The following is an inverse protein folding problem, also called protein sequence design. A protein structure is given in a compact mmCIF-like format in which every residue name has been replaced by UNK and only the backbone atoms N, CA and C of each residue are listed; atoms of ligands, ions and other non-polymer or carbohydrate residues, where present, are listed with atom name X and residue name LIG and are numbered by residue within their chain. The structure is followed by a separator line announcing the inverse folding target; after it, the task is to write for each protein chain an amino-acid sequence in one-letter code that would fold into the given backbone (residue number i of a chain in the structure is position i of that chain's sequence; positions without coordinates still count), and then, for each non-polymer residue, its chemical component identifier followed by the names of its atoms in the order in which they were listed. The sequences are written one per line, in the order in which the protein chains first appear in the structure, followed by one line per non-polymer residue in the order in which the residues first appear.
data_IF_332559315588
#
_entry.id   IF_332559315588
#
_cell.length_a   1.000
_cell.length_b   1.000
_cell.length_c   1.000
_cell.angle_alpha   90.00
_cell.angle_beta   90.00
_cell.angle_gamma   90.00
#
_symmetry.space_group_name_H-M   'P 1'
#
loop_
_entity.id
_entity.type
_entity.pdbx_description
1 polymer ?
#
# COMPACT_ATOMS: atom_id res chain seq x y z
N UNK A 1 16.39 -10.00 2.33
CA UNK A 1 15.64 -8.94 1.98
C UNK A 1 16.22 -7.98 1.88
N UNK A 2 16.35 -7.01 1.03
CA UNK A 2 16.72 -5.77 0.93
C UNK A 2 15.63 -5.02 0.93
N UNK A 3 15.08 -4.46 1.92
CA UNK A 3 14.31 -3.58 2.10
C UNK A 3 14.93 -2.14 1.59
N UNK A 4 14.65 -1.59 0.40
CA UNK A 4 14.59 -0.55 -0.53
C UNK A 4 14.23 0.46 0.07
N UNK A 5 15.30 1.57 0.43
CA UNK A 5 14.72 2.47 1.13
C UNK A 5 13.61 3.58 0.34
N UNK A 6 12.60 4.12 1.26
CA UNK A 6 11.85 4.88 0.83
C UNK A 6 12.08 5.69 0.19
N UNK A 7 12.15 6.66 -0.79
CA UNK A 7 12.51 7.57 -1.96
C UNK A 7 11.48 8.82 -2.29
N UNK A 8 10.74 8.63 -1.61
CA UNK A 8 9.57 9.50 -1.62
C UNK A 8 8.52 9.11 -0.61
N UNK A 9 8.34 10.36 0.43
CA UNK A 9 7.58 9.90 1.13
C UNK A 9 6.10 11.20 1.17
N UNK A 10 5.22 11.44 1.36
CA UNK A 10 4.15 12.61 1.13
C UNK A 10 2.98 12.37 2.26
N UNK A 11 2.69 13.68 3.00
CA UNK A 11 1.78 13.26 4.07
C UNK A 11 0.97 14.16 3.59
N UNK A 12 -0.54 13.43 3.34
CA UNK A 12 -1.77 13.92 2.34
C UNK A 12 -2.92 14.50 3.54
N UNK A 13 -4.14 14.72 3.02
CA UNK A 13 -4.77 15.06 4.64
C UNK A 13 -5.11 14.41 5.34
N UNK A 14 -6.17 14.40 6.35
CA UNK A 14 -6.09 13.29 7.55
C UNK A 14 -5.08 12.48 8.32
N UNK A 15 -4.11 13.00 7.90
CA UNK A 15 -2.73 12.36 8.41
C UNK A 15 -2.23 10.95 7.89
N UNK A 16 -2.98 10.69 6.58
CA UNK A 16 -2.13 9.48 5.56
C UNK A 16 -1.21 9.92 5.33
N UNK A 17 -0.34 9.11 5.59
CA UNK A 17 1.41 9.03 4.88
C UNK A 17 1.42 7.99 3.74
N UNK A 18 1.74 8.62 2.31
CA UNK A 18 2.40 8.02 1.68
C UNK A 18 3.84 7.61 1.70
N UNK A 19 4.27 6.52 1.53
CA UNK A 19 5.51 5.66 1.39
C UNK A 19 6.16 5.45 -0.15
N UNK A 20 6.57 5.28 -0.52
CA UNK A 20 6.99 5.48 -2.27
C UNK A 20 8.65 4.32 -2.37
N UNK A 21 8.70 3.24 -2.63
CA UNK A 21 9.76 2.53 -2.97
C UNK A 21 9.77 2.00 -4.31
N UNK A 22 11.31 1.96 -4.90
CA UNK A 22 11.43 1.35 -6.25
C UNK A 22 11.84 0.62 -5.78
N UNK A 23 11.27 -0.21 -6.37
CA UNK A 23 11.77 -2.15 -6.92
C UNK A 23 11.60 -2.31 -8.52
N UNK A 24 11.95 -1.39 -9.22
CA UNK A 24 12.32 -1.36 -10.61
C UNK A 24 13.55 -2.39 -10.68
N UNK A 25 13.65 -3.14 -12.11
CA UNK A 25 14.36 -4.21 -12.28
C UNK A 25 14.24 -4.19 -13.92
N UNK A 26 15.78 -4.90 -14.37
CA UNK A 26 15.85 -4.53 -15.76
C UNK A 26 15.49 -5.84 -15.87
N UNK A 27 14.54 -5.74 -17.27
CA UNK A 27 13.63 -6.59 -17.72
C UNK A 27 14.02 -7.28 -19.09
N UNK A 28 14.42 -6.25 -19.92
CA UNK A 28 15.24 -7.11 -21.11
C UNK A 28 16.12 -6.05 -22.03
N UNK A 29 17.25 -6.03 -22.46
CA UNK A 29 18.41 -5.08 -22.93
C UNK A 29 18.03 -3.79 -21.87
N UNK A 30 18.19 -2.57 -22.94
CA UNK A 30 18.32 -1.45 -21.94
C UNK A 30 16.42 -0.89 -21.28
N UNK A 31 15.83 -2.04 -21.76
CA UNK A 31 14.18 -1.87 -20.91
C UNK A 31 14.01 -2.15 -19.39
N UNK A 32 13.27 -1.91 -18.56
CA UNK A 32 12.88 -1.97 -17.50
C UNK A 32 11.84 -2.46 -17.09
N UNK A 33 11.57 -3.53 -16.60
CA UNK A 33 9.83 -2.92 -15.41
C UNK A 33 9.92 -2.44 -14.31
N UNK A 34 9.42 -1.26 -14.54
CA UNK A 34 9.44 0.19 -13.42
C UNK A 34 8.10 -0.41 -12.51
N UNK A 35 8.72 -0.40 -11.22
CA UNK A 35 8.17 -0.25 -9.92
C UNK A 35 8.28 0.29 -9.11
N UNK A 36 6.83 1.15 -8.78
CA UNK A 36 6.91 1.88 -8.05
C UNK A 36 5.85 1.12 -6.94
N UNK A 37 6.60 0.57 -5.34
CA UNK A 37 5.74 0.26 -4.29
C UNK A 37 4.85 1.49 -3.51
N UNK A 38 3.82 1.28 -3.47
CA UNK A 38 3.13 2.40 -2.45
C UNK A 38 2.80 1.86 -1.24
N UNK A 39 2.96 2.34 -0.11
CA UNK A 39 2.40 1.91 1.00
C UNK A 39 2.04 3.16 1.70
N UNK A 40 0.48 3.11 2.21
CA UNK A 40 -0.62 4.19 2.53
C UNK A 40 -0.62 3.44 4.03
N UNK A 41 0.17 4.25 5.10
CA UNK A 41 -0.18 4.05 6.24
C UNK A 41 -1.62 5.42 6.77
N UNK A 42 -2.65 4.20 6.91
CA UNK A 42 -3.71 5.53 7.25
C UNK A 42 -3.87 5.65 8.56
N UNK A 43 -4.23 6.73 9.52
CA UNK A 43 -4.70 6.87 10.78
C UNK A 43 -6.31 6.32 10.50
N UNK A 44 -6.41 5.70 11.94
CA UNK A 44 -8.13 5.48 12.16
C UNK A 44 -8.30 6.02 13.20
N UNK A 45 -9.50 6.22 12.96
CA UNK A 45 -10.49 7.46 14.46
C UNK A 45 -10.94 5.95 15.08
N UNK A 46 -10.62 5.64 16.44
CA UNK A 46 -11.14 4.60 17.13
C UNK A 46 -12.66 4.85 17.52
N UNK A 47 -13.09 5.84 17.91
CA UNK A 47 -14.25 5.87 17.83
C UNK A 47 -15.44 5.77 16.67
N UNK A 48 -14.93 5.97 15.55
CA UNK A 48 -15.57 5.54 13.71
C UNK A 48 -15.73 4.08 13.65
N UNK A 49 -14.90 3.04 15.02
CA UNK A 49 -14.78 1.74 14.42
C UNK A 49 -15.87 0.55 15.68
N UNK A 50 -16.28 -0.35 15.25
CA UNK A 50 -16.74 -0.99 15.91
C UNK A 50 -15.71 -1.79 17.20
N UNK A 51 -16.47 -2.46 18.26
CA UNK A 51 -15.22 -3.09 19.25
C UNK A 51 -14.49 -4.08 19.04
N UNK A 52 -14.73 -4.41 17.55
CA UNK A 52 -13.99 -5.96 17.01
C UNK A 52 -13.03 -5.20 15.69
N UNK A 53 -13.28 -4.53 15.28
CA UNK A 53 -12.23 -3.79 14.71
C UNK A 53 -11.54 -3.07 15.45
N UNK A 54 -11.27 -2.54 16.71
CA UNK A 54 -10.81 -1.78 17.46
C UNK A 54 -10.08 -2.92 18.02
N UNK A 55 -9.97 -4.05 18.36
CA UNK A 55 -9.62 -5.14 18.97
C UNK A 55 -8.91 -5.82 18.22
N UNK A 56 -9.20 -5.30 16.53
CA UNK A 56 -8.09 -6.38 15.44
C UNK A 56 -6.88 -5.37 14.99
N UNK A 57 -7.32 -3.62 15.34
CA UNK A 57 -6.23 -2.82 15.05
C UNK A 57 -5.44 -2.93 16.34
N UNK A 58 -5.83 -3.20 17.81
CA UNK A 58 -4.61 -3.10 18.70
C UNK A 58 -3.78 -4.65 18.49
N UNK A 59 -4.59 -5.36 18.39
CA UNK A 59 -3.36 -6.87 17.67
C UNK A 59 -2.62 -6.67 16.36
N UNK A 60 -2.99 -5.76 15.62
CA UNK A 60 -2.15 -4.75 14.44
C UNK A 60 -0.70 -4.20 14.68
N UNK A 61 -0.89 -3.72 16.29
CA UNK A 61 -0.02 -2.56 16.10
C UNK A 61 -0.31 -1.23 15.78
N UNK A 62 -1.80 -0.88 16.04
CA UNK A 62 -2.63 0.27 15.98
C UNK A 62 -2.36 1.54 14.70
N UNK A 63 -2.45 0.92 13.08
CA UNK A 63 -2.07 1.03 12.14
C UNK A 63 -2.67 0.03 10.98
N UNK A 64 -3.66 0.96 10.21
CA UNK A 64 -3.61 0.27 8.91
C UNK A 64 -3.05 0.83 7.62
N UNK A 65 -2.27 -0.35 6.86
CA UNK A 65 -1.33 -0.20 5.92
C UNK A 65 -2.74 -1.03 4.78
N UNK A 66 -2.48 0.28 4.07
CA UNK A 66 -2.66 -0.27 2.72
C UNK A 66 -1.40 -0.22 1.72
N UNK A 67 -1.14 -1.20 0.74
CA UNK A 67 0.25 -1.74 0.05
C UNK A 67 -0.04 -2.05 -1.52
N UNK A 68 0.13 -1.48 -2.45
CA UNK A 68 -0.16 -1.50 -3.68
C UNK A 68 1.12 -1.35 -4.70
N UNK A 69 1.20 -2.04 -5.78
CA UNK A 69 2.25 -1.63 -7.31
C UNK A 69 1.82 -1.10 -8.07
N UNK A 70 2.54 -0.03 -8.59
CA UNK A 70 2.12 0.76 -10.11
C UNK A 70 3.49 0.05 -10.91
N UNK A 71 2.90 -0.01 -11.87
CA UNK A 71 3.85 -1.33 -13.00
C UNK A 71 3.68 -0.34 -13.91
N UNK A 72 4.38 -0.10 -14.85
CA UNK A 72 4.63 -0.26 -16.03
C UNK A 72 6.28 -1.55 -16.49
N UNK A 73 5.42 -1.81 -17.64
CA UNK A 73 6.55 -2.60 -18.45
C UNK A 73 7.69 -2.23 -19.70
N UNK A 74 8.51 -2.55 -19.81
CA UNK A 74 9.42 -2.28 -21.15
C UNK A 74 9.86 -0.38 -21.40
N UNK A 75 10.12 0.13 -19.52
CA UNK A 75 10.61 1.42 -19.81
C UNK A 75 11.67 1.53 -20.41
N UNK A 76 12.27 1.92 -21.93
CA UNK A 76 13.93 2.56 -21.34
C UNK A 76 14.83 3.19 -20.46
N UNK A 77 15.92 2.69 -20.28
CA UNK A 77 16.80 3.60 -19.11
C UNK A 77 16.53 4.54 -19.10
N UNK A 78 16.81 5.89 -20.36
CA UNK A 78 16.41 6.92 -20.56
C UNK A 78 15.31 7.99 -20.07
N UNK A 79 13.99 6.95 -19.95
CA UNK A 79 12.54 7.24 -19.62
C UNK A 79 12.26 6.89 -17.71
N UNK A 80 12.96 5.88 -17.04
CA UNK A 80 12.95 5.36 -15.82
C UNK A 80 12.61 6.12 -14.72
N UNK A 81 12.95 7.79 -14.89
CA UNK A 81 12.70 8.98 -14.35
C UNK A 81 11.30 9.62 -14.47
N UNK A 82 10.96 9.70 -15.81
CA UNK A 82 10.24 10.34 -15.83
C UNK A 82 8.66 9.65 -15.95
N UNK A 83 8.85 8.31 -16.29
CA UNK A 83 7.59 7.14 -15.93
C UNK A 83 7.26 6.96 -14.69
N UNK A 84 8.45 6.91 -13.93
CA UNK A 84 7.99 6.38 -12.70
C UNK A 84 7.62 8.12 -11.70
N UNK A 85 7.82 9.11 -12.05
CA UNK A 85 7.39 10.42 -11.92
C UNK A 85 5.45 10.22 -12.01
N UNK A 86 5.10 9.82 -13.32
CA UNK A 86 4.18 9.62 -14.09
C UNK A 86 2.99 8.83 -13.14
N UNK A 87 3.68 7.50 -12.81
CA UNK A 87 3.62 6.52 -12.26
C UNK A 87 2.62 7.12 -10.69
N UNK A 88 3.38 8.16 -10.12
CA UNK A 88 3.19 8.35 -8.47
C UNK A 88 2.63 9.88 -8.92
N UNK A 89 2.49 10.27 -10.09
CA UNK A 89 1.47 11.80 -10.62
C UNK A 89 -0.30 10.87 -10.24
N UNK A 90 -0.17 10.09 -11.68
CA UNK A 90 -1.28 9.62 -11.60
C UNK A 90 -2.29 8.65 -10.47
N UNK A 91 -1.07 7.86 -9.52
CA UNK A 91 -1.64 7.60 -8.47
C UNK A 91 -2.41 8.70 -7.81
N UNK A 92 -1.61 9.71 -7.26
CA UNK A 92 -2.03 10.84 -6.52
C UNK A 92 -3.45 11.27 -6.97
N UNK A 93 -2.83 12.02 -8.82
CA UNK A 93 -4.87 11.88 -9.16
C UNK A 93 -5.95 11.23 -8.89
N UNK A 94 -5.48 10.03 -9.05
CA UNK A 94 -6.58 9.16 -8.68
C UNK A 94 -7.20 8.13 -7.54
N UNK A 95 -6.07 7.67 -6.68
CA UNK A 95 -6.34 6.85 -6.06
C UNK A 95 -5.90 7.59 -4.70
N UNK A 96 -5.58 8.66 -3.86
CA UNK A 96 -5.07 9.32 -3.03
C UNK A 96 -6.40 9.77 -2.22
N UNK A 97 -7.14 10.63 -3.27
CA UNK A 97 -8.98 10.78 -2.68
C UNK A 97 -9.84 9.56 -2.27
N UNK A 98 -9.65 8.84 -2.83
CA UNK A 98 -10.20 7.43 -2.33
C UNK A 98 -9.11 7.03 -1.32
N UNK A 99 -8.77 7.01 -0.55
CA UNK A 99 -7.68 6.32 0.65
C UNK A 99 -8.19 7.51 2.11
N UNK A 100 -8.75 8.92 1.83
CA UNK A 100 -9.30 9.57 2.44
C UNK A 100 -10.95 9.04 3.11
N UNK A 101 -11.48 8.65 2.19
CA UNK A 101 -13.13 8.18 2.25
C UNK A 101 -13.54 7.05 3.55
N UNK A 102 -14.14 7.60 4.14
CA UNK A 102 -14.59 6.94 5.43
C UNK A 102 -14.93 4.67 4.90
N UNK A 103 -15.74 4.81 3.77
CA UNK A 103 -15.99 3.67 2.80
C UNK A 103 -14.27 3.16 2.49
N UNK A 104 -13.71 3.46 2.40
CA UNK A 104 -12.81 2.51 1.89
C UNK A 104 -11.56 1.88 2.95
N UNK A 105 -11.76 2.59 4.23
CA UNK A 105 -11.16 2.58 5.37
C UNK A 105 -11.92 1.12 6.24
N UNK A 106 -13.15 1.44 6.09
CA UNK A 106 -14.02 0.12 6.44
C UNK A 106 -13.77 -1.08 5.51
N UNK A 107 -14.08 -0.75 4.33
CA UNK A 107 -13.78 -1.77 3.00
C UNK A 107 -12.47 -2.87 3.51
N UNK A 108 -11.21 -1.36 3.87
CA UNK A 108 -9.62 -2.21 4.05
C UNK A 108 -9.38 -3.42 4.98
N UNK A 109 -10.29 -2.45 6.28
CA UNK A 109 -10.33 -3.65 7.89
C UNK A 109 -11.23 -4.72 7.67
N UNK A 110 -11.83 -4.95 7.16
CA UNK A 110 -12.79 -6.33 6.67
C UNK A 110 -12.22 -6.82 6.07
N UNK A 111 -11.52 -6.28 4.93
CA UNK A 111 -10.76 -7.56 4.08
C UNK A 111 -9.48 -7.62 5.30
N UNK A 112 -8.61 -6.99 5.95
CA UNK A 112 -7.53 -7.58 6.69
C UNK A 112 -7.63 -8.84 7.41
N UNK A 113 -9.04 -8.08 8.00
CA UNK A 113 -9.89 -9.21 8.84
C UNK A 113 -10.13 -10.30 8.77
N UNK A 114 -10.75 -10.44 7.12
CA UNK A 114 -10.85 -11.87 6.75
C UNK A 114 -9.86 -12.65 6.55
N UNK A 115 -8.88 -11.63 5.81
CA UNK A 115 -7.21 -12.50 5.98
C UNK A 115 -6.77 -13.17 6.79
N UNK A 116 -6.72 -12.18 7.97
CA UNK A 116 -6.02 -12.99 9.10
C UNK A 116 -7.01 -14.27 10.01
N UNK A 117 -8.25 -14.06 9.71
CA UNK A 117 -9.26 -15.12 9.55
C UNK A 117 -8.56 -16.36 9.50
N UNK A 118 -8.84 -16.28 7.65
CA UNK A 118 -8.51 -17.26 6.76
C UNK A 118 -7.09 -17.95 7.00
N UNK A 119 -5.62 -17.02 7.00
CA UNK A 119 -4.55 -17.79 7.88
C UNK A 119 -4.58 -18.31 9.41
N UNK A 120 -5.81 -17.71 10.34
CA UNK A 120 -5.24 -18.36 11.52
C UNK A 120 -5.95 -19.76 11.22
N UNK A 121 -7.35 -20.15 10.32
CA UNK A 121 -7.31 -21.01 9.82
C UNK A 121 -7.03 -22.24 9.44
N UNK A 122 -5.93 -21.64 8.31
CA UNK A 122 -5.46 -22.47 7.36
C UNK A 122 -3.72 -22.91 9.14
N UNK A 123 -3.56 -22.46 9.97
CA UNK A 123 -2.79 -22.97 10.65
C UNK A 123 -3.40 -23.88 12.12
N UNK A 124 -4.46 -24.38 11.74
CA UNK A 124 -5.46 -25.05 12.37
C UNK A 124 -6.11 -26.09 11.94
N UNK A 125 -4.89 -26.87 10.74
CA UNK A 125 -5.67 -28.32 10.30
C UNK A 125 -4.65 -29.15 11.14
N UNK A 126 -4.87 -29.66 12.15
CA UNK A 126 -4.73 -31.20 12.32
C UNK A 126 -4.26 -32.17 11.36
N UNK A 127 -2.86 -32.59 11.46
CA UNK A 127 -2.81 -33.73 10.23
C UNK A 127 -3.60 -34.76 10.77
#
# INVERSE_FOLDING_TARGET
MKTADFFRVIDLEQGIRLEFRDLTNRYFGDYHRTVVNVRALIPCNPEALTEDQKQFLTAAGDRLCYETNLVQMAVPTAELVDVRAALIDSFLETTAHYLAKPGFVSGLLKKQMAERRNKRHKLFHPA
#
